data_IF_257470764378
#
_entry.id   IF_257470764378
#
_cell.length_a   1.000
_cell.length_b   1.000
_cell.length_c   1.000
_cell.angle_alpha   90.00
_cell.angle_beta   90.00
_cell.angle_gamma   90.00
#
_symmetry.space_group_name_H-M   'P 1'
#
loop_
_entity.id
_entity.type
_entity.pdbx_description
1 polymer ?
#
# COMPACT_ATOMS: atom_id res chain seq x y z
N UNK A 1 5.61 24.39 -1.13
CA UNK A 1 6.83 23.71 -1.52
C UNK A 1 6.62 22.50 -0.07
N UNK A 2 7.19 23.22 0.77
CA UNK A 2 8.02 22.06 2.05
C UNK A 2 6.39 21.39 2.22
N UNK A 3 5.11 21.99 2.43
CA UNK A 3 4.36 21.52 3.18
C UNK A 3 3.42 20.23 2.06
N UNK A 4 3.65 20.23 1.01
CA UNK A 4 3.07 19.66 -0.34
C UNK A 4 4.02 18.46 -0.07
N UNK A 5 5.48 18.10 -0.45
CA UNK A 5 6.31 17.25 -0.31
C UNK A 5 6.09 16.45 1.44
N UNK A 6 6.14 17.21 2.31
CA UNK A 6 5.77 16.60 3.61
C UNK A 6 4.47 15.49 3.37
N UNK A 7 3.25 16.06 2.94
CA UNK A 7 1.81 15.44 2.80
C UNK A 7 2.21 14.05 1.88
N UNK A 8 2.66 14.39 1.04
CA UNK A 8 3.34 13.19 0.09
C UNK A 8 3.87 11.89 0.56
N UNK A 9 4.98 12.22 1.49
CA UNK A 9 5.75 11.71 2.37
C UNK A 9 4.26 10.78 3.48
N UNK A 10 3.84 11.96 4.01
CA UNK A 10 3.09 11.18 5.08
C UNK A 10 2.09 10.16 4.46
N UNK A 11 1.51 11.04 3.09
CA UNK A 11 0.47 9.58 2.54
C UNK A 11 1.55 8.30 2.28
N UNK A 12 2.35 8.71 1.62
CA UNK A 12 3.59 7.26 1.35
C UNK A 12 3.65 6.51 2.60
N UNK A 13 4.07 6.81 3.62
CA UNK A 13 4.56 6.24 4.90
C UNK A 13 3.23 5.54 5.23
N UNK A 14 1.92 6.10 5.57
CA UNK A 14 0.85 6.24 6.25
C UNK A 14 0.24 4.45 4.89
N UNK A 15 0.38 4.44 3.33
CA UNK A 15 -0.01 3.80 2.63
C UNK A 15 0.92 2.32 2.38
N UNK A 16 1.97 2.59 2.87
CA UNK A 16 3.05 1.23 3.46
C UNK A 16 2.56 0.76 4.54
N UNK A 17 2.54 1.33 5.80
CA UNK A 17 2.03 0.74 6.50
C UNK A 17 0.80 0.45 7.05
N UNK A 18 -0.06 0.68 6.44
CA UNK A 18 -1.41 -0.09 6.20
C UNK A 18 -1.75 -1.10 5.21
N UNK A 19 -1.16 -1.21 4.24
CA UNK A 19 -1.00 -1.79 3.34
C UNK A 19 0.11 -3.42 4.28
N UNK A 20 1.22 -3.41 4.93
CA UNK A 20 1.47 -3.48 5.95
C UNK A 20 1.15 -4.73 6.97
N UNK A 21 0.19 -3.77 7.65
CA UNK A 21 -0.38 -4.43 8.60
C UNK A 21 -1.39 -5.41 8.24
N UNK A 22 -2.38 -4.86 6.97
CA UNK A 22 -3.26 -5.76 6.97
C UNK A 22 -3.31 -6.64 5.84
N UNK A 23 -1.69 -6.91 5.36
CA UNK A 23 -1.48 -7.77 4.29
C UNK A 23 -1.76 -9.26 4.35
N UNK A 24 -2.26 -9.37 5.40
CA UNK A 24 -2.51 -10.90 5.86
C UNK A 24 -4.02 -11.04 5.45
N UNK A 25 -4.98 -9.86 5.30
CA UNK A 25 -6.62 -9.95 4.75
C UNK A 25 -6.20 -9.81 3.28
N UNK A 26 -5.60 -9.50 2.62
CA UNK A 26 -4.79 -9.75 0.92
C UNK A 26 -5.47 -10.87 0.49
N UNK A 27 -5.78 -10.61 -0.66
CA UNK A 27 -5.29 -11.91 -1.74
C UNK A 27 -4.15 -12.39 -2.64
N UNK A 28 -3.16 -11.40 -1.67
CA UNK A 28 -1.95 -12.15 -2.67
C UNK A 28 -1.38 -12.92 -1.22
N UNK A 29 -0.14 -13.57 -2.62
CA UNK A 29 0.74 -14.75 -2.04
C UNK A 29 1.38 -13.90 -0.60
N UNK A 30 1.47 -14.39 0.38
CA UNK A 30 2.05 -14.38 1.99
C UNK A 30 3.40 -14.53 2.09
N UNK A 31 4.02 -14.07 1.39
CA UNK A 31 5.94 -13.99 0.75
C UNK A 31 6.35 -12.55 1.45
N UNK A 32 7.19 -12.37 1.95
CA UNK A 32 7.99 -10.96 2.78
C UNK A 32 8.16 -10.31 1.22
N UNK A 33 8.91 -10.92 0.14
CA UNK A 33 8.77 -10.45 -0.73
C UNK A 33 8.25 -9.12 -1.79
N UNK A 34 6.94 -10.24 -1.51
CA UNK A 34 5.09 -9.81 -1.92
C UNK A 34 5.20 -8.46 -1.07
N UNK A 35 4.97 -8.77 0.05
CA UNK A 35 4.53 -8.31 1.09
C UNK A 35 5.58 -6.17 1.24
N UNK A 36 7.14 -6.77 0.78
CA UNK A 36 7.99 -5.62 0.64
C UNK A 36 7.29 -5.07 -0.60
N UNK A 37 7.60 -5.47 -1.97
CA UNK A 37 7.15 -5.13 -2.93
C UNK A 37 5.87 -4.30 -3.37
N UNK A 38 4.73 -4.90 -3.15
CA UNK A 38 3.74 -4.32 -2.84
C UNK A 38 3.19 -3.57 -2.15
N UNK A 39 4.16 -3.30 -1.09
CA UNK A 39 3.58 -2.35 0.09
C UNK A 39 4.97 -0.85 -0.39
N UNK A 40 6.01 -0.85 -1.28
CA UNK A 40 6.99 -0.09 -1.51
C UNK A 40 6.39 0.61 -2.95
N UNK A 41 5.78 -0.24 -3.83
CA UNK A 41 5.37 0.25 -5.51
C UNK A 41 3.70 0.68 -4.78
N UNK A 42 3.40 0.85 -3.73
CA UNK A 42 1.74 1.13 -3.43
C UNK A 42 0.99 2.32 -4.19
N UNK A 43 1.96 3.39 -4.89
CA UNK A 43 1.20 4.83 -5.10
C UNK A 43 0.89 4.17 -6.45
N UNK A 44 2.25 3.54 -7.33
CA UNK A 44 2.12 3.23 -8.64
C UNK A 44 1.04 2.36 -8.93
N UNK A 45 0.89 0.77 -8.38
CA UNK A 45 -0.11 0.19 -8.48
C UNK A 45 -1.49 0.05 -8.44
N UNK A 46 -2.12 1.17 -7.15
CA UNK A 46 -3.14 1.77 -6.50
C UNK A 46 -3.44 2.58 -8.02
N UNK A 47 -2.41 3.11 -8.40
CA UNK A 47 -3.07 4.04 -9.86
C UNK A 47 -3.73 2.85 -11.14
N UNK A 48 -2.39 2.31 -11.15
CA UNK A 48 -2.18 1.31 -12.29
C UNK A 48 -3.34 0.18 -12.44
N UNK A 49 -3.64 -0.83 -11.27
CA UNK A 49 -3.58 -1.64 -11.08
C UNK A 49 -5.51 -1.83 -10.16
N UNK A 50 -6.42 -1.70 -10.93
CA UNK A 50 -7.70 -2.10 -10.17
C UNK A 50 -7.39 -3.20 -9.19
N UNK A 51 -7.64 -4.26 -9.80
CA UNK A 51 -7.00 -5.44 -8.62
C UNK A 51 -6.86 -5.11 -6.96
N UNK A 52 -5.17 -4.59 -7.56
CA UNK A 52 -4.84 -3.99 -6.50
C UNK A 52 -5.51 -3.12 -5.57
N UNK A 53 -6.02 -1.80 -5.76
CA UNK A 53 -7.14 -1.62 -5.32
C UNK A 53 -7.93 -1.69 -4.46
N UNK A 54 -8.69 -3.19 -5.19
CA UNK A 54 -9.23 -3.59 -4.35
C UNK A 54 -9.00 -4.64 -2.98
N UNK A 55 -7.72 -4.99 -3.07
CA UNK A 55 -6.53 -5.69 -2.29
C UNK A 55 -5.94 -4.81 -1.22
N UNK A 56 -5.78 -3.72 -1.78
CA UNK A 56 -5.72 -2.50 -1.21
C UNK A 56 -6.81 -1.86 0.19
N UNK A 57 -7.64 -1.54 -0.38
CA UNK A 57 -8.72 -1.51 0.47
C UNK A 57 -9.52 -2.26 1.50
N UNK A 58 -8.78 -4.02 1.04
CA UNK A 58 -9.38 -4.77 2.21
C UNK A 58 -8.15 -5.02 3.50
N UNK A 59 -7.34 -4.94 3.06
CA UNK A 59 -5.92 -4.25 3.96
C UNK A 59 -6.17 -2.85 4.87
N UNK A 60 -6.88 -2.00 4.34
CA UNK A 60 -6.99 -0.96 5.04
C UNK A 60 -8.40 -0.94 6.04
N UNK A 61 -9.18 -1.77 5.81
CA UNK A 61 -10.33 -2.28 6.44
C UNK A 61 -9.43 -3.16 8.02
N UNK A 62 -7.76 -3.32 7.92
CA UNK A 62 -7.37 -3.98 8.80
C UNK A 62 -7.53 -3.43 10.51
#
# INVERSE_FOLDING_TARGET
MKLIIFGLLVVYVGGVWKLWTGFERTNFSQTLPNRLGLSLLWPALFVANKSYRRNFRKALKG
#
